data_IF_553010103901
#
_entry.id   IF_553010103901
#
_cell.length_a   1.000
_cell.length_b   1.000
_cell.length_c   1.000
_cell.angle_alpha   90.00
_cell.angle_beta   90.00
_cell.angle_gamma   90.00
#
_symmetry.space_group_name_H-M   'P 1'
#
loop_
_entity.id
_entity.type
_entity.pdbx_description
1 polymer ?
#
# COMPACT_ATOMS: atom_id res chain seq x y z
N UNK A 1 -21.99 -14.02 7.36
CA UNK A 1 -20.59 -14.41 8.23
C UNK A 1 -21.49 -13.71 9.31
N UNK A 2 -22.31 -12.80 9.72
CA UNK A 2 -22.84 -12.57 11.25
C UNK A 2 -24.42 -12.78 11.41
N UNK A 3 -24.74 -13.55 12.61
CA UNK A 3 -25.96 -13.43 12.44
C UNK A 3 -27.09 -11.95 12.80
N UNK A 4 -28.78 -12.09 12.23
CA UNK A 4 -29.18 -11.11 12.58
C UNK A 4 -28.96 -10.17 14.04
N UNK A 5 -29.31 -11.19 15.00
CA UNK A 5 -29.40 -11.24 16.37
C UNK A 5 -27.70 -10.15 16.71
N UNK A 6 -27.11 -10.56 16.49
CA UNK A 6 -25.24 -10.07 16.75
C UNK A 6 -25.45 -8.72 15.70
N UNK A 7 -26.29 -8.69 14.54
CA UNK A 7 -26.13 -7.19 13.93
C UNK A 7 -26.91 -6.39 14.91
N UNK A 8 -28.12 -6.45 14.97
CA UNK A 8 -28.98 -6.00 15.75
C UNK A 8 -28.57 -5.24 17.10
N UNK A 9 -28.10 -6.10 17.94
CA UNK A 9 -26.84 -5.67 19.22
C UNK A 9 -25.93 -5.19 19.18
N UNK A 10 -25.05 -5.05 17.41
CA UNK A 10 -23.96 -4.31 17.56
C UNK A 10 -24.19 -2.77 17.28
N UNK A 11 -25.59 -2.76 16.59
CA UNK A 11 -25.97 -1.81 16.09
C UNK A 11 -26.89 -0.43 17.33
N UNK A 12 -27.05 -1.28 18.15
CA UNK A 12 -28.20 -1.09 19.80
C UNK A 12 -27.25 -0.45 20.37
N UNK A 13 -25.54 -0.73 20.15
CA UNK A 13 -24.57 -0.70 21.20
C UNK A 13 -23.90 -1.35 22.23
N UNK A 14 -25.28 -2.14 22.50
CA UNK A 14 -24.85 -3.43 23.53
C UNK A 14 -23.25 -4.17 23.82
N UNK A 15 -22.83 -4.13 22.19
CA UNK A 15 -21.13 -4.38 22.57
C UNK A 15 -20.23 -3.12 21.98
N UNK A 16 -19.08 -2.71 22.65
CA UNK A 16 -18.39 -1.64 22.11
C UNK A 16 -16.98 -2.52 21.98
N UNK A 17 -16.38 -2.44 20.74
CA UNK A 17 -15.06 -3.01 20.19
C UNK A 17 -14.51 -1.76 19.94
N UNK A 18 -13.65 -1.13 20.62
CA UNK A 18 -12.67 -0.11 20.20
C UNK A 18 -10.97 -1.10 19.58
N UNK A 19 -10.73 -0.05 18.61
CA UNK A 19 -9.72 -0.47 17.58
C UNK A 19 -8.49 0.46 18.18
N UNK A 20 -7.55 0.29 17.99
CA UNK A 20 -5.90 1.09 18.63
C UNK A 20 -6.34 2.25 18.14
N UNK A 21 -6.96 2.70 16.65
CA UNK A 21 -7.20 4.57 16.45
C UNK A 21 -7.91 4.82 17.05
N UNK A 22 -8.68 4.47 18.18
CA UNK A 22 -10.06 4.97 18.92
C UNK A 22 -11.13 4.92 18.11
N UNK A 23 -11.43 4.57 17.17
CA UNK A 23 -12.76 4.06 16.00
C UNK A 23 -13.62 2.60 16.69
N UNK A 24 -14.74 3.07 16.95
CA UNK A 24 -15.76 1.83 17.45
C UNK A 24 -16.31 1.17 16.16
N UNK A 25 -16.51 -0.09 15.94
CA UNK A 25 -16.80 -0.94 15.99
C UNK A 25 -18.14 -1.23 15.94
N UNK A 26 -19.26 -0.42 15.17
CA UNK A 26 -20.76 -0.15 15.37
C UNK A 26 -21.71 -0.81 14.58
N UNK A 27 -20.97 -1.53 13.32
CA UNK A 27 -22.15 -1.64 12.02
C UNK A 27 -21.04 -3.13 11.61
N UNK A 28 -21.98 -3.86 11.16
CA UNK A 28 -21.89 -5.03 10.42
C UNK A 28 -20.91 -5.07 9.55
N UNK A 29 -20.37 -3.45 8.52
CA UNK A 29 -19.52 -3.57 7.82
C UNK A 29 -18.21 -3.40 8.10
N UNK A 30 -18.43 -2.59 9.23
CA UNK A 30 -16.91 -2.37 9.84
C UNK A 30 -16.40 -4.07 10.80
N UNK A 31 -17.09 -4.92 11.28
CA UNK A 31 -17.18 -5.77 11.97
C UNK A 31 -17.18 -6.55 10.68
N UNK A 32 -17.48 -6.55 9.68
CA UNK A 32 -16.80 -7.77 8.89
C UNK A 32 -15.22 -7.45 8.06
N UNK A 33 -15.23 -6.32 7.92
CA UNK A 33 -13.62 -5.38 7.23
C UNK A 33 -12.56 -6.18 8.48
N UNK A 34 -13.10 -5.93 9.87
CA UNK A 34 -11.73 -6.29 10.97
C UNK A 34 -12.00 -7.83 11.13
N UNK A 35 -12.68 -8.49 10.97
CA UNK A 35 -12.85 -9.72 10.42
C UNK A 35 -12.21 -10.50 9.59
N UNK A 36 -11.69 -9.72 8.21
CA UNK A 36 -10.95 -10.14 7.39
C UNK A 36 -9.93 -9.29 7.48
N UNK A 37 -9.36 -8.10 8.23
CA UNK A 37 -8.48 -7.90 8.86
C UNK A 37 -7.00 -8.90 9.89
N UNK A 38 -7.98 -9.73 10.41
CA UNK A 38 -7.70 -11.01 11.51
C UNK A 38 -7.63 -12.33 10.68
N UNK A 39 -7.67 -12.41 9.34
CA UNK A 39 -7.96 -13.39 8.26
C UNK A 39 -6.81 -13.56 7.88
N UNK A 40 -6.38 -12.35 7.43
CA UNK A 40 -5.29 -11.85 6.44
C UNK A 40 -3.68 -12.36 7.34
N UNK A 41 -3.73 -11.79 8.59
CA UNK A 41 -2.72 -11.92 9.44
C UNK A 41 -2.60 -13.26 10.15
N UNK A 42 -4.11 -14.27 10.69
CA UNK A 42 -3.68 -15.09 10.56
C UNK A 42 -2.97 -16.36 10.74
N UNK A 43 -2.54 -16.40 9.57
CA UNK A 43 -1.77 -17.59 9.31
C UNK A 43 0.30 -17.24 9.74
N UNK A 44 -0.01 -15.69 10.03
CA UNK A 44 1.79 -15.32 10.23
C UNK A 44 1.87 -15.74 11.90
N UNK A 45 0.45 -15.64 12.34
CA UNK A 45 0.22 -15.82 13.88
C UNK A 45 0.03 -17.71 14.19
N UNK A 46 0.06 -18.65 13.42
CA UNK A 46 -0.57 -19.86 13.34
C UNK A 46 -1.53 -20.10 14.02
N UNK A 47 -2.55 -19.08 13.43
CA UNK A 47 -3.68 -19.53 13.57
C UNK A 47 -4.51 -19.52 12.20
N UNK A 48 -5.68 -20.29 12.22
CA UNK A 48 -6.47 -20.70 11.15
C UNK A 48 -7.49 -20.02 11.22
N UNK A 49 -8.02 -19.58 10.31
CA UNK A 49 -9.59 -18.24 10.29
C UNK A 49 -10.19 -18.65 8.88
N UNK A 50 -9.42 -19.83 8.15
CA UNK A 50 -10.23 -20.19 7.02
C UNK A 50 -11.75 -21.01 6.80
N UNK A 51 -12.30 -21.56 8.25
CA UNK A 51 -14.03 -21.20 8.51
C UNK A 51 -14.72 -20.11 8.64
N UNK A 52 -13.90 -19.14 8.54
CA UNK A 52 -14.75 -17.69 9.01
C UNK A 52 -15.52 -17.26 7.27
N UNK A 53 -14.25 -17.41 6.14
CA UNK A 53 -14.59 -17.04 4.80
C UNK A 53 -14.49 -17.91 3.79
N UNK A 54 -15.68 -18.04 3.10
CA UNK A 54 -15.22 -18.51 1.74
C UNK A 54 -14.30 -18.25 0.49
N UNK A 55 -13.25 -18.75 0.07
CA UNK A 55 -12.49 -18.19 -0.79
C UNK A 55 -12.97 -17.26 -1.65
N UNK A 56 -14.53 -16.90 -2.22
CA UNK A 56 -14.93 -16.03 -2.86
C UNK A 56 -15.05 -14.97 -1.88
N UNK A 57 -15.57 -14.79 -1.33
CA UNK A 57 -15.86 -13.83 -0.01
C UNK A 57 -14.28 -12.75 0.65
N UNK A 58 -13.37 -13.83 0.64
CA UNK A 58 -11.84 -13.05 0.73
C UNK A 58 -11.73 -13.09 -0.16
N UNK A 59 -11.81 -13.15 -1.69
CA UNK A 59 -11.40 -12.45 -2.61
C UNK A 59 -12.33 -11.19 -2.95
N UNK A 60 -13.60 -10.82 -2.50
CA UNK A 60 -14.54 -9.83 -2.47
C UNK A 60 -13.94 -8.73 -1.74
N UNK A 61 -13.73 -9.12 -0.64
CA UNK A 61 -13.06 -8.44 0.68
C UNK A 61 -11.34 -7.98 0.02
N UNK A 62 -10.65 -8.67 -0.33
CA UNK A 62 -9.42 -8.39 -1.03
C UNK A 62 -9.66 -7.55 -2.16
N UNK A 63 -10.79 -7.55 -3.01
CA UNK A 63 -10.46 -6.06 -4.22
C UNK A 63 -11.36 -5.23 -3.70
N UNK A 64 -12.20 -5.13 -2.43
CA UNK A 64 -12.83 -3.58 -2.14
C UNK A 64 -11.35 -3.56 -1.56
N UNK A 65 -10.60 -4.04 -0.53
CA UNK A 65 -9.64 -3.22 -0.14
C UNK A 65 -8.81 -2.69 -1.11
N UNK A 66 -8.23 -3.61 -2.02
CA UNK A 66 -7.35 -3.31 -3.17
C UNK A 66 -8.04 -1.88 -3.95
N UNK A 67 -9.49 -1.98 -4.26
CA UNK A 67 -9.85 -0.73 -4.91
C UNK A 67 -9.41 0.83 -4.02
N UNK A 68 -10.46 0.77 -2.79
CA UNK A 68 -9.14 1.68 -2.32
C UNK A 68 -8.21 2.04 -1.70
N UNK A 69 -7.33 1.50 -2.23
CA UNK A 69 -6.36 2.05 -1.91
C UNK A 69 -5.51 2.69 -3.59
N UNK A 70 -5.84 1.58 -4.60
CA UNK A 70 -5.92 1.82 -6.33
C UNK A 70 -6.13 3.23 -6.11
N UNK A 71 -7.48 3.73 -5.49
CA UNK A 71 -8.08 5.13 -5.97
C UNK A 71 -7.63 5.99 -5.13
N UNK A 72 -7.12 5.78 -3.83
CA UNK A 72 -6.66 6.95 -2.75
C UNK A 72 -5.16 7.23 -2.69
N UNK A 73 -4.34 5.61 -3.41
CA UNK A 73 -2.97 6.36 -2.83
C UNK A 73 -2.46 5.85 -4.08
N UNK A 74 -3.08 4.22 -5.11
CA UNK A 74 -2.14 4.20 -6.29
C UNK A 74 -2.83 4.87 -7.49
N UNK A 75 -2.87 4.46 -8.42
CA UNK A 75 -2.33 4.80 -10.21
C UNK A 75 -4.00 5.74 -10.67
N UNK A 76 -4.62 5.53 -9.86
CA UNK A 76 -5.93 6.08 -9.99
C UNK A 76 -7.08 6.40 -11.04
N UNK A 77 -7.24 7.37 -11.04
CA UNK A 77 -8.22 7.53 -12.60
C UNK A 77 -7.24 8.98 -13.82
N UNK A 78 -7.24 8.28 -14.50
CA UNK A 78 -6.74 8.93 -16.10
C UNK A 78 -6.78 10.48 -15.64
N UNK A 79 -5.56 10.81 -16.23
CA UNK A 79 -5.78 12.54 -15.93
C UNK A 79 -5.80 13.08 -14.59
N UNK A 80 -5.74 12.26 -13.51
CA UNK A 80 -5.68 12.76 -12.44
C UNK A 80 -4.42 12.14 -11.56
N UNK A 81 -3.32 13.19 -10.94
CA UNK A 81 -2.28 12.58 -10.05
C UNK A 81 -2.88 12.92 -8.75
N UNK A 82 -3.78 12.69 -8.14
CA UNK A 82 -4.58 13.23 -6.99
C UNK A 82 -4.25 12.70 -5.71
N UNK A 83 -4.38 11.16 -6.22
CA UNK A 83 -3.98 10.11 -5.74
C UNK A 83 -2.16 9.67 -4.80
N UNK A 84 -1.50 10.34 -5.30
CA UNK A 84 0.17 10.12 -5.39
C UNK A 84 0.59 11.73 -5.40
N UNK A 85 0.12 12.80 -5.98
CA UNK A 85 0.88 13.92 -5.73
C UNK A 85 1.69 14.41 -4.57
N UNK A 86 1.06 14.07 -3.60
CA UNK A 86 1.53 13.80 -2.43
C UNK A 86 2.61 13.28 -1.84
N UNK A 87 3.44 12.75 -2.54
CA UNK A 87 4.56 12.03 -2.43
C UNK A 87 5.98 13.00 -3.06
N UNK A 88 5.49 13.82 -4.58
CA UNK A 88 6.16 14.86 -4.53
C UNK A 88 7.05 15.38 -3.39
N UNK A 89 7.16 15.66 -2.45
CA UNK A 89 8.41 16.15 -1.44
C UNK A 89 9.26 15.22 -1.11
N UNK A 90 8.60 13.92 -1.08
CA UNK A 90 9.72 13.04 -0.88
C UNK A 90 10.30 12.52 -1.91
N UNK A 91 9.74 12.28 -3.26
CA UNK A 91 10.99 12.44 -4.07
C UNK A 91 11.63 13.71 -4.68
N UNK A 92 11.11 14.87 -3.82
CA UNK A 92 12.22 15.72 -3.97
C UNK A 92 13.43 15.85 -2.66
N UNK A 93 13.28 15.39 -1.75
CA UNK A 93 14.07 15.11 -0.57
C UNK A 93 14.93 13.64 -0.86
N UNK A 94 14.51 12.24 -1.32
CA UNK A 94 15.08 11.78 -2.31
C UNK A 94 16.64 12.74 -3.14
N UNK A 95 16.04 13.37 -4.03
CA UNK A 95 17.26 14.49 -4.62
C UNK A 95 17.93 14.70 -4.06
N UNK A 96 17.54 15.86 -3.30
CA UNK A 96 18.28 16.88 -1.98
C UNK A 96 19.13 15.92 -0.81
N UNK A 97 18.93 15.03 -0.75
CA UNK A 97 19.93 14.01 -0.06
C UNK A 97 21.32 13.55 -1.35
N UNK A 98 20.63 12.80 -2.33
CA UNK A 98 21.57 12.82 -3.60
C UNK A 98 22.93 14.14 -3.11
N UNK A 99 22.56 14.97 -3.49
CA UNK A 99 23.28 16.54 -3.71
C UNK A 99 23.74 16.39 -2.65
N UNK A 100 23.34 16.56 -1.20
CA UNK A 100 23.87 16.47 -0.07
C UNK A 100 24.83 15.99 0.39
N UNK A 101 24.47 14.29 0.07
CA UNK A 101 25.27 13.40 0.28
C UNK A 101 26.78 13.39 -0.44
N UNK A 102 26.34 13.78 -1.69
CA UNK A 102 27.51 13.21 -2.62
C UNK A 102 28.83 14.52 -1.94
N UNK A 103 28.23 15.41 -1.41
CA UNK A 103 29.64 16.74 -1.33
C UNK A 103 30.12 16.37 -0.06
N UNK A 104 29.33 16.11 1.03
CA UNK A 104 29.50 15.45 2.51
C UNK A 104 30.18 14.31 2.53
N UNK A 105 29.76 13.26 1.83
CA UNK A 105 30.41 12.03 2.34
C UNK A 105 31.13 11.61 0.50
N UNK A 106 31.88 11.69 0.32
CA UNK A 106 32.44 11.39 -1.17
C UNK A 106 33.08 10.18 -0.88
N UNK A 107 33.38 9.36 0.10
CA UNK A 107 33.84 8.46 0.25
C UNK A 107 32.88 7.16 0.31
N UNK A 108 31.28 7.86 0.21
CA UNK A 108 30.26 7.24 0.39
C UNK A 108 29.42 7.07 1.75
N UNK A 109 27.76 7.27 2.00
CA UNK A 109 27.05 7.12 3.02
C UNK A 109 26.10 6.36 2.15
N UNK A 110 24.99 6.03 3.58
CA UNK A 110 23.36 5.48 3.50
C UNK A 110 22.27 6.50 4.04
N UNK A 111 21.32 6.71 3.23
CA UNK A 111 20.39 7.14 4.26
C UNK A 111 19.02 6.40 4.49
N UNK A 112 18.56 5.99 5.46
CA UNK A 112 17.53 4.97 5.49
C UNK A 112 16.08 5.36 5.69
N UNK A 113 15.34 5.58 5.17
CA UNK A 113 14.19 5.81 5.51
C UNK A 113 12.97 4.92 5.73
N UNK A 114 11.98 4.76 6.91
CA UNK A 114 11.23 3.47 7.39
C UNK A 114 10.16 4.28 7.00
N UNK A 115 9.08 3.51 6.37
CA UNK A 115 7.95 3.94 5.97
C UNK A 115 6.02 3.02 6.03
N UNK A 116 5.36 3.42 5.77
CA UNK A 116 4.32 2.08 5.74
C UNK A 116 3.61 2.01 4.41
N UNK A 117 2.95 1.28 3.81
CA UNK A 117 2.71 1.17 2.78
C UNK A 117 1.82 2.24 2.02
N UNK A 118 0.98 3.22 3.04
CA UNK A 118 0.82 4.34 2.60
C UNK A 118 1.37 5.30 2.61
N UNK A 119 2.68 5.31 2.65
CA UNK A 119 3.62 6.28 1.50
C UNK A 119 4.26 5.66 0.40
N UNK A 120 4.31 4.38 0.44
CA UNK A 120 5.39 3.58 -0.39
C UNK A 120 4.15 3.13 -1.81
N UNK A 121 3.31 2.85 -1.35
CA UNK A 121 1.87 2.91 -2.99
C UNK A 121 2.21 4.66 -3.65
N UNK A 122 1.80 5.74 -3.04
CA UNK A 122 1.73 6.53 -3.79
C UNK A 122 3.00 6.92 -4.23
N UNK A 123 3.78 6.65 -3.47
CA UNK A 123 5.25 6.78 -3.87
C UNK A 123 5.75 6.36 -5.43
N UNK A 124 5.61 4.74 -5.46
CA UNK A 124 5.18 3.98 -6.38
C UNK A 124 4.80 4.40 -7.85
N UNK A 125 3.39 4.56 -7.88
CA UNK A 125 2.55 5.90 -8.77
C UNK A 125 3.33 6.86 -9.19
N UNK A 126 3.42 7.67 -8.64
CA UNK A 126 4.43 8.96 -8.91
C UNK A 126 5.46 9.04 -9.81
N UNK A 127 6.54 7.85 -9.44
CA UNK A 127 7.63 6.95 -9.86
C UNK A 127 7.27 5.92 -11.07
N UNK A 128 5.84 5.97 -11.47
CA UNK A 128 5.66 5.00 -12.24
C UNK A 128 6.53 3.55 -11.89
N UNK A 129 6.82 3.48 -10.95
CA UNK A 129 7.76 1.61 -10.94
C UNK A 129 6.28 0.75 -11.61
N UNK A 130 7.40 -0.64 -12.24
CA UNK A 130 6.51 -1.48 -12.61
C UNK A 130 5.15 -1.72 -11.48
N UNK A 131 3.83 -1.86 -12.33
CA UNK A 131 2.85 -2.47 -11.89
C UNK A 131 1.94 -1.48 -11.00
N UNK A 132 2.57 0.00 -11.47
CA UNK A 132 2.05 1.46 -10.52
C UNK A 132 1.60 2.29 -11.80
N UNK A 133 1.80 1.84 -12.99
CA UNK A 133 1.56 2.40 -13.79
C UNK A 133 0.58 2.68 -14.88
N UNK A 134 -0.67 2.28 -14.55
CA UNK A 134 -1.51 1.93 -14.99
C UNK A 134 -3.01 2.51 -14.49
N UNK A 135 -3.21 3.46 -15.40
CA UNK A 135 -5.16 4.17 -14.68
C UNK A 135 -6.39 3.73 -15.46
N UNK A 136 -6.81 3.88 -14.41
CA UNK A 136 -8.50 3.45 -15.42
C UNK A 136 -9.04 4.82 -15.39
N UNK A 137 -10.12 4.65 -16.25
CA UNK A 137 -11.26 5.58 -16.67
C UNK A 137 -12.15 5.61 -15.33
N UNK A 138 -13.16 6.46 -15.03
CA UNK A 138 -13.70 6.42 -13.72
C UNK A 138 -15.21 5.84 -14.65
N UNK A 139 -15.50 5.26 -15.74
CA UNK A 139 -16.41 4.50 -15.95
C UNK A 139 -16.18 2.88 -15.91
N UNK A 140 -14.74 2.59 -15.51
CA UNK A 140 -14.39 1.08 -15.70
C UNK A 140 -13.94 1.31 -14.04
N UNK A 141 -14.70 0.54 -13.22
CA UNK A 141 -14.49 0.24 -11.87
C UNK A 141 -14.12 -0.61 -12.08
N UNK A 142 -13.87 -1.81 -12.69
CA UNK A 142 -13.55 -3.07 -12.73
C UNK A 142 -11.48 -3.44 -13.11
N UNK A 143 -11.03 -2.38 -11.94
CA UNK A 143 -9.89 -2.41 -12.34
C UNK A 143 -8.93 -3.61 -12.31
N UNK A 144 -9.32 -4.45 -11.61
CA UNK A 144 -9.15 -5.67 -11.06
C UNK A 144 -9.14 -6.82 -12.58
N UNK A 145 -9.92 -6.57 -13.33
CA UNK A 145 -9.77 -6.63 -14.80
C UNK A 145 -8.89 -5.96 -15.82
N UNK A 146 -8.95 -4.89 -15.40
CA UNK A 146 -7.79 -3.59 -16.53
C UNK A 146 -6.64 -3.66 -16.20
N UNK A 147 -6.76 -4.42 -14.85
CA UNK A 147 -5.21 -3.76 -14.44
C UNK A 147 -4.30 -4.98 -13.59
N UNK A 148 -3.22 -5.22 -13.31
CA UNK A 148 -2.33 -6.59 -12.50
C UNK A 148 -2.32 -5.78 -11.35
N UNK A 149 -2.46 -5.17 -10.73
CA UNK A 149 -2.25 -3.81 -9.99
C UNK A 149 -2.93 -4.43 -9.01
N UNK A 150 -2.28 -4.90 -7.60
CA UNK A 150 -3.10 -5.58 -6.46
C UNK A 150 -2.33 -4.96 -5.07
N UNK A 151 -2.63 -4.00 -4.14
CA UNK A 151 -2.40 -3.59 -3.29
C UNK A 151 -1.31 -4.32 -2.32
N UNK A 152 -1.31 -5.63 -1.87
CA UNK A 152 -0.53 -6.45 -1.87
C UNK A 152 0.74 -6.67 -2.17
N UNK A 153 1.00 -6.65 -3.48
CA UNK A 153 2.38 -7.04 -4.44
C UNK A 153 2.76 -5.52 -4.20
N UNK A 154 2.15 -4.38 -4.54
CA UNK A 154 2.82 -2.76 -3.83
C UNK A 154 3.27 -2.44 -2.59
N UNK A 155 2.47 -3.05 -1.83
CA UNK A 155 2.63 -2.75 -0.23
C UNK A 155 3.20 -4.21 0.57
N UNK A 156 4.01 -4.65 -0.41
CA UNK A 156 4.37 -5.58 0.72
C UNK A 156 5.13 -5.40 1.38
N UNK A 157 5.08 -6.30 2.90
CA UNK A 157 5.81 -6.22 4.25
C UNK A 157 7.10 -6.09 3.53
N UNK A 158 8.14 -5.87 4.42
CA UNK A 158 9.82 -5.40 3.91
C UNK A 158 10.09 -5.21 2.74
N UNK A 159 9.28 -4.40 1.78
CA UNK A 159 9.09 -4.22 0.59
C UNK A 159 10.30 -2.50 0.42
N UNK A 160 10.56 -2.27 -0.45
CA UNK A 160 11.60 -1.19 -0.71
C UNK A 160 11.89 -0.62 -1.88
N UNK A 161 12.47 0.45 -1.91
CA UNK A 161 12.75 1.46 -2.68
C UNK A 161 14.65 1.76 -2.86
N UNK A 162 15.59 1.31 -3.31
CA UNK A 162 16.91 1.69 -3.33
C UNK A 162 17.17 2.51 -4.18
N UNK A 163 17.88 3.66 -4.11
CA UNK A 163 18.60 4.04 -4.78
C UNK A 163 20.19 4.60 -4.73
N UNK A 164 20.88 3.65 -6.21
CA UNK A 164 22.65 4.02 -5.62
C UNK A 164 22.53 5.14 -6.51
N UNK A 165 23.58 5.66 -5.96
CA UNK A 165 24.59 6.84 -6.80
C UNK A 165 25.87 6.31 -6.73
N UNK A 166 26.49 7.01 -7.90
CA UNK A 166 27.53 6.41 -8.72
C UNK A 166 28.00 6.94 -9.09
N UNK A 167 29.66 8.06 -8.46
CA UNK A 167 30.32 8.77 -9.36
C UNK A 167 31.62 8.03 -10.28
N UNK A 168 32.08 8.79 -11.15
CA UNK A 168 33.04 8.51 -12.00
C UNK A 168 34.40 9.72 -11.30
N UNK A 169 35.70 9.37 -12.06
CA UNK A 169 36.61 10.07 -11.48
C UNK A 169 36.25 11.68 -12.16
N UNK A 170 35.58 11.51 -12.94
CA UNK A 170 35.38 13.15 -13.61
C UNK A 170 33.91 13.57 -12.65
N UNK A 171 33.54 13.25 -11.59
CA UNK A 171 32.79 13.85 -10.95
C UNK A 171 31.20 13.83 -11.66
N UNK A 172 31.14 13.05 -12.86
CA UNK A 172 29.76 12.66 -13.45
C UNK A 172 29.04 11.32 -12.52
N UNK A 173 27.58 11.90 -11.93
CA UNK A 173 26.56 11.01 -11.32
C UNK A 173 25.97 10.21 -12.49
N UNK A 174 25.65 9.29 -12.02
CA UNK A 174 24.40 8.44 -12.39
C UNK A 174 23.66 7.49 -11.06
N UNK A 175 22.40 7.53 -11.41
CA UNK A 175 21.29 7.03 -10.25
C UNK A 175 21.14 5.57 -10.89
N UNK A 176 21.10 4.76 -9.97
CA UNK A 176 20.66 3.54 -10.29
C UNK A 176 18.91 3.35 -9.22
N UNK A 177 17.86 2.73 -9.74
CA UNK A 177 16.47 2.79 -9.00
C UNK A 177 16.60 1.28 -8.89
N UNK A 178 16.51 0.85 -7.88
CA UNK A 178 15.73 -0.82 -7.17
C UNK A 178 14.60 -0.77 -6.81
N UNK A 179 13.74 -1.56 -7.21
CA UNK A 179 12.80 -1.71 -6.34
C UNK A 179 12.52 -3.34 -6.17
N UNK A 180 12.79 -3.73 -4.56
CA UNK A 180 12.02 -5.12 -4.31
C UNK A 180 10.87 -5.77 -4.28
N UNK A 181 9.99 -4.93 -4.85
CA UNK A 181 8.93 -5.61 -4.81
C UNK A 181 8.50 -6.60 -5.84
N UNK A 182 9.46 -6.30 -7.12
CA UNK A 182 9.03 -7.22 -7.66
C UNK A 182 10.41 -7.90 -8.57
N UNK A 183 10.92 -8.70 -7.06
CA UNK A 183 11.20 -9.82 -7.63
C UNK A 183 10.84 -11.06 -7.19
N UNK A 184 10.46 -11.39 -8.49
CA UNK A 184 9.83 -12.66 -8.24
C UNK A 184 11.15 -13.93 -8.21
N UNK A 185 10.67 -14.71 -7.51
CA UNK A 185 11.61 -15.88 -7.56
C UNK A 185 11.01 -16.97 -8.92
#
# INVERSE_FOLDING_TARGET
IYSEDFVDRLAAGEWTFEIPSGKKIDNEVDAAVQLYNLYIVAPALGMDFSQYFTPEEANWFAMLLDAEDYVQKGPGFVGSDISHRNSRPLLDDFFASIDRQSAEHPDGSATLRFAHAETLIPFEALIKAPGSQTQITASDLDFWKATDWRGASQGRMAANVQWDVFANDQGQQVVRMLSLIHISE
#
